data_IF_271617027868
#
_entry.id   IF_271617027868
#
_cell.length_a   1.000
_cell.length_b   1.000
_cell.length_c   1.000
_cell.angle_alpha   90.00
_cell.angle_beta   90.00
_cell.angle_gamma   90.00
#
_symmetry.space_group_name_H-M   'P 1'
#
loop_
_entity.id
_entity.type
_entity.pdbx_description
1 polymer ?
#
# COMPACT_ATOMS: atom_id res chain seq x y z
N UNK A 1 -71.68 -13.80 11.14
CA UNK A 1 -70.59 -14.99 10.45
C UNK A 1 -69.66 -14.68 11.35
N UNK A 2 -69.44 -14.41 11.77
CA UNK A 2 -67.63 -14.07 12.43
C UNK A 2 -66.82 -14.90 11.98
N UNK A 3 -66.31 -14.74 10.74
CA UNK A 3 -64.77 -15.62 10.31
C UNK A 3 -63.28 -14.90 11.45
N UNK A 4 -63.27 -15.71 12.48
CA UNK A 4 -61.96 -15.42 13.24
C UNK A 4 -61.16 -15.41 12.43
N UNK A 5 -60.06 -14.14 12.59
CA UNK A 5 -59.12 -13.47 11.82
C UNK A 5 -57.89 -15.25 12.38
N UNK A 6 -57.10 -15.29 11.00
CA UNK A 6 -55.92 -16.16 11.29
C UNK A 6 -55.03 -15.78 12.44
N UNK A 7 -55.11 -17.26 13.34
CA UNK A 7 -54.08 -17.21 14.64
C UNK A 7 -53.06 -16.52 14.41
N UNK A 8 -52.51 -15.85 14.75
CA UNK A 8 -51.32 -15.96 14.62
C UNK A 8 -50.35 -16.63 15.46
N UNK A 9 -49.73 -17.71 14.75
CA UNK A 9 -49.29 -18.96 15.20
C UNK A 9 -48.30 -18.62 16.35
N UNK A 10 -48.23 -19.58 17.33
CA UNK A 10 -47.64 -19.43 18.70
C UNK A 10 -46.14 -19.02 18.13
N UNK A 11 -45.45 -18.04 18.73
CA UNK A 11 -43.97 -17.89 18.04
C UNK A 11 -42.97 -19.08 18.13
N UNK A 12 -43.14 -20.24 18.72
CA UNK A 12 -42.65 -21.01 18.65
C UNK A 12 -42.34 -21.99 17.13
N UNK A 13 -43.47 -22.07 16.94
CA UNK A 13 -44.31 -22.81 15.61
C UNK A 13 -43.52 -21.77 14.62
N UNK A 14 -43.18 -20.39 14.29
CA UNK A 14 -42.63 -20.19 13.41
C UNK A 14 -41.37 -20.82 13.09
N UNK A 15 -40.85 -21.66 12.00
CA UNK A 15 -39.89 -22.37 11.38
C UNK A 15 -39.29 -21.73 10.34
N UNK A 16 -40.43 -20.71 9.60
CA UNK A 16 -39.68 -20.09 8.49
C UNK A 16 -39.21 -18.20 8.67
N UNK A 17 -38.30 -17.71 8.34
CA UNK A 17 -38.06 -16.47 8.31
C UNK A 17 -38.72 -15.63 7.66
N UNK A 18 -39.64 -15.60 6.61
CA UNK A 18 -40.81 -15.17 5.77
C UNK A 18 -42.04 -14.77 6.73
N UNK A 19 -42.43 -16.07 7.18
CA UNK A 19 -43.89 -16.19 7.91
C UNK A 19 -43.65 -15.21 9.09
N UNK A 20 -42.07 -15.08 9.62
CA UNK A 20 -42.09 -14.85 11.10
C UNK A 20 -41.69 -13.41 11.34
N UNK A 21 -41.40 -12.82 9.79
CA UNK A 21 -40.98 -11.31 9.97
C UNK A 21 -42.48 -10.51 9.30
N UNK A 22 -43.28 -11.68 8.44
CA UNK A 22 -44.56 -11.26 8.52
C UNK A 22 -45.29 -10.76 9.67
N UNK A 23 -45.21 -11.98 10.58
CA UNK A 23 -45.68 -11.96 12.05
C UNK A 23 -45.69 -10.85 12.44
N UNK A 24 -43.76 -10.63 12.79
CA UNK A 24 -43.67 -9.63 13.61
C UNK A 24 -44.30 -8.11 13.32
N UNK A 25 -44.52 -7.79 11.87
CA UNK A 25 -45.27 -6.83 11.43
C UNK A 25 -46.59 -6.52 11.55
N UNK A 26 -47.15 -7.94 11.78
CA UNK A 26 -48.86 -7.74 12.25
C UNK A 26 -48.52 -7.85 13.40
N UNK A 27 -48.02 -7.92 14.34
CA UNK A 27 -48.05 -7.34 15.72
C UNK A 27 -47.31 -6.26 16.32
N UNK A 28 -46.58 -5.80 15.37
CA UNK A 28 -45.99 -4.42 15.53
C UNK A 28 -47.44 -3.14 15.19
N UNK A 29 -48.42 -3.88 14.11
CA UNK A 29 -49.42 -2.79 13.72
C UNK A 29 -50.62 -3.16 14.94
N UNK A 30 -50.57 -4.08 15.27
CA UNK A 30 -51.68 -4.00 16.31
C UNK A 30 -51.15 -3.87 18.30
N UNK A 31 -49.70 -3.28 18.06
CA UNK A 31 -49.57 -2.32 19.38
C UNK A 31 -49.97 -1.14 19.39
N UNK A 32 -50.52 -0.88 17.93
CA UNK A 32 -50.82 0.64 17.69
C UNK A 32 -52.31 0.81 18.16
N UNK A 33 -53.21 -0.21 18.22
CA UNK A 33 -54.74 -0.13 18.76
C UNK A 33 -54.81 0.01 19.87
N UNK A 34 -55.98 0.10 20.59
CA UNK A 34 -56.06 0.58 21.55
C UNK A 34 -56.57 -0.20 22.75
N UNK A 35 -56.13 -0.45 23.72
CA UNK A 35 -56.23 -1.49 24.74
C UNK A 35 -57.15 -2.19 25.20
N UNK A 36 -58.70 -1.71 24.29
CA UNK A 36 -59.73 -2.02 24.40
C UNK A 36 -59.65 -2.88 23.91
N UNK A 37 -58.72 -3.27 22.40
CA UNK A 37 -59.16 -4.04 21.33
C UNK A 37 -59.03 -5.49 21.50
N UNK A 38 -59.90 -6.10 21.21
CA UNK A 38 -59.41 -7.99 21.33
C UNK A 38 -58.64 -8.17 20.39
N UNK A 39 -57.59 -7.76 19.40
CA UNK A 39 -56.38 -7.83 18.44
C UNK A 39 -55.49 -6.77 19.04
N UNK A 40 -55.45 -5.93 20.42
CA UNK A 40 -54.50 -5.26 20.86
C UNK A 40 -53.01 -6.02 21.70
N UNK A 41 -51.91 -5.95 20.99
CA UNK A 41 -51.05 -6.57 21.47
C UNK A 41 -50.15 -5.71 22.45
N UNK A 42 -49.46 -6.58 23.39
CA UNK A 42 -48.50 -5.46 23.80
C UNK A 42 -46.94 -5.14 23.26
N UNK A 43 -46.34 -3.99 23.38
CA UNK A 43 -45.32 -3.96 22.87
C UNK A 43 -44.23 -4.91 22.90
N UNK A 44 -43.64 -5.56 24.21
CA UNK A 44 -42.90 -7.33 24.49
C UNK A 44 -43.56 -7.96 23.81
N UNK A 45 -45.17 -8.42 23.13
CA UNK A 45 -45.34 -9.78 22.49
C UNK A 45 -44.53 -9.18 21.01
N UNK A 46 -44.71 -8.00 20.39
CA UNK A 46 -44.22 -7.45 19.02
C UNK A 46 -42.83 -7.52 18.70
N UNK A 47 -42.27 -7.26 20.28
CA UNK A 47 -40.60 -7.29 19.92
C UNK A 47 -40.22 -9.03 20.17
N UNK A 48 -41.05 -9.91 21.01
CA UNK A 48 -40.57 -10.96 21.17
C UNK A 48 -40.76 -11.37 19.38
N UNK A 49 -41.71 -11.33 18.92
CA UNK A 49 -41.89 -11.59 17.24
C UNK A 49 -40.82 -11.32 16.96
N UNK A 50 -40.59 -9.98 16.28
CA UNK A 50 -39.54 -9.51 15.90
C UNK A 50 -38.51 -9.97 16.29
N UNK A 51 -37.91 -10.34 17.53
CA UNK A 51 -36.58 -11.18 17.56
C UNK A 51 -36.39 -12.24 16.75
N UNK A 52 -38.17 -12.79 17.16
CA UNK A 52 -38.14 -14.86 16.51
C UNK A 52 -37.52 -14.81 14.94
N UNK A 53 -38.45 -13.68 14.54
CA UNK A 53 -37.81 -13.16 12.79
C UNK A 53 -35.99 -13.03 12.87
N UNK A 54 -35.74 -12.37 13.37
CA UNK A 54 -34.00 -11.82 13.41
C UNK A 54 -33.38 -13.26 13.51
N UNK A 55 -33.62 -14.38 14.56
CA UNK A 55 -33.29 -15.54 14.80
C UNK A 55 -33.29 -16.09 13.63
N UNK A 56 -34.58 -16.60 13.24
CA UNK A 56 -34.65 -17.03 11.73
C UNK A 56 -33.90 -16.65 10.88
N UNK A 57 -33.43 -15.43 10.58
CA UNK A 57 -32.59 -14.85 9.61
C UNK A 57 -31.29 -15.73 9.72
N UNK A 58 -30.88 -15.00 10.81
CA UNK A 58 -29.47 -15.82 11.17
C UNK A 58 -29.12 -17.06 11.52
N UNK A 59 -29.89 -18.42 11.66
CA UNK A 59 -29.28 -19.82 11.97
C UNK A 59 -28.47 -19.70 13.65
N UNK A 60 -29.22 -19.02 14.31
CA UNK A 60 -28.08 -18.70 15.83
C UNK A 60 -29.47 -19.14 16.65
N UNK A 61 -29.41 -19.89 17.76
CA UNK A 61 -30.44 -19.94 18.58
C UNK A 61 -30.01 -19.00 19.57
N UNK A 62 -31.25 -18.38 20.33
CA UNK A 62 -31.42 -17.24 20.88
C UNK A 62 -30.83 -17.50 22.50
N UNK A 63 -30.52 -18.67 23.31
CA UNK A 63 -30.46 -19.05 24.15
C UNK A 63 -28.62 -18.52 24.42
N UNK A 64 -28.19 -18.32 23.10
CA UNK A 64 -26.55 -17.58 22.87
C UNK A 64 -26.44 -16.87 22.71
N UNK A 65 -27.27 -15.64 22.35
CA UNK A 65 -27.28 -14.39 22.27
C UNK A 65 -27.17 -13.75 23.93
N UNK A 66 -26.28 -13.67 24.46
CA UNK A 66 -26.14 -12.56 25.96
C UNK A 66 -27.03 -11.60 25.73
N UNK A 67 -28.03 -11.31 26.23
CA UNK A 67 -28.89 -9.42 26.92
C UNK A 67 -27.48 -9.06 27.28
N UNK A 68 -26.43 -8.70 26.62
CA UNK A 68 -25.64 -8.01 27.08
C UNK A 68 -25.70 -6.62 27.56
N UNK A 69 -25.89 -7.07 28.70
CA UNK A 69 -25.68 -5.98 29.69
C UNK A 69 -24.61 -4.80 29.12
N UNK A 70 -25.03 -3.44 28.75
CA UNK A 70 -23.99 -2.01 28.80
C UNK A 70 -22.63 -2.48 28.82
N UNK A 71 -21.94 -3.44 29.82
CA UNK A 71 -20.93 -3.58 30.82
C UNK A 71 -20.34 -4.62 29.37
N UNK A 72 -20.67 -5.49 28.65
CA UNK A 72 -20.56 -6.84 28.32
C UNK A 72 -20.09 -5.74 26.72
N UNK A 73 -20.89 -5.19 26.10
CA UNK A 73 -20.95 -4.54 24.81
C UNK A 73 -19.80 -3.45 25.14
N UNK A 74 -19.84 -2.65 26.59
CA UNK A 74 -18.66 -1.77 26.53
C UNK A 74 -17.17 -2.65 26.46
N UNK A 75 -16.67 -3.93 27.48
CA UNK A 75 -15.85 -4.74 27.13
C UNK A 75 -15.65 -5.28 25.69
N UNK A 76 -16.72 -5.56 24.77
CA UNK A 76 -16.01 -5.70 23.74
C UNK A 76 -15.34 -5.00 22.76
N UNK A 77 -16.58 -3.59 22.84
CA UNK A 77 -15.78 -2.59 22.19
C UNK A 77 -14.44 -1.85 22.16
N UNK A 78 -13.82 -1.96 24.09
CA UNK A 78 -12.92 -1.98 24.08
C UNK A 78 -11.48 -3.01 23.75
N UNK A 79 -12.10 -4.15 23.65
CA UNK A 79 -11.44 -4.98 22.99
C UNK A 79 -11.12 -4.48 21.56
N UNK A 80 -11.99 -4.66 20.72
CA UNK A 80 -12.16 -3.99 19.42
C UNK A 80 -10.98 -2.78 19.28
N UNK A 81 -11.68 -1.56 20.07
CA UNK A 81 -10.26 -0.44 19.75
C UNK A 81 -9.01 -0.93 20.09
N UNK A 82 -8.74 -1.97 21.54
CA UNK A 82 -7.60 -2.35 21.37
C UNK A 82 -6.41 -3.39 20.17
N UNK A 83 -7.77 -4.17 19.90
CA UNK A 83 -7.25 -4.84 18.45
C UNK A 83 -7.23 -4.49 17.38
N UNK A 84 -7.45 -3.13 17.14
CA UNK A 84 -7.49 -2.39 16.37
C UNK A 84 -6.28 -1.15 15.89
N UNK A 85 -5.85 -0.60 17.34
CA UNK A 85 -4.59 -0.08 17.84
C UNK A 85 -3.46 -1.28 17.72
N UNK A 86 -3.13 -2.53 17.79
CA UNK A 86 -2.26 -3.62 17.59
C UNK A 86 -2.43 -3.33 16.22
N UNK A 87 -3.57 -3.50 15.26
CA UNK A 87 -3.36 -3.91 13.87
C UNK A 87 -2.42 -2.90 13.36
N UNK A 88 -2.90 -1.59 13.59
CA UNK A 88 -2.59 -0.21 13.36
C UNK A 88 -1.09 -0.11 13.18
N UNK A 89 -0.79 -0.68 14.91
CA UNK A 89 1.10 -1.27 15.04
C UNK A 89 1.56 -2.04 14.40
N UNK A 90 1.08 -3.46 13.87
CA UNK A 90 1.27 -3.93 12.94
C UNK A 90 1.77 -3.17 11.20
N UNK A 91 0.72 -2.68 10.86
CA UNK A 91 0.86 -2.10 9.41
C UNK A 91 1.96 -1.00 9.47
N UNK A 92 1.88 -0.02 10.55
CA UNK A 92 3.16 1.10 10.65
C UNK A 92 4.30 0.27 10.41
N UNK A 93 4.73 -0.46 11.44
CA UNK A 93 5.82 -1.56 11.56
C UNK A 93 6.35 -2.41 10.13
N UNK A 94 5.19 -2.95 9.06
CA UNK A 94 5.33 -3.35 8.27
C UNK A 94 5.83 -2.34 7.05
N UNK A 95 5.19 -1.54 7.03
CA UNK A 95 5.50 -0.43 5.70
C UNK A 95 7.08 0.04 6.39
N UNK A 96 7.42 0.44 7.30
CA UNK A 96 8.96 0.71 7.58
C UNK A 96 9.81 -0.48 7.33
N UNK A 97 9.51 -1.49 7.39
CA UNK A 97 9.89 -3.21 6.78
C UNK A 97 10.28 -2.93 5.32
N UNK A 98 8.91 -2.68 4.54
CA UNK A 98 8.73 -2.50 3.19
C UNK A 98 9.80 -1.84 2.71
N UNK A 99 9.64 -0.64 3.01
CA UNK A 99 10.35 0.70 3.07
C UNK A 99 12.42 0.73 3.08
N UNK A 100 12.50 -0.35 3.90
CA UNK A 100 13.80 -0.53 4.19
C UNK A 100 14.10 -1.38 3.74
N UNK A 101 13.55 -2.62 2.89
CA UNK A 101 13.49 -3.83 2.01
C UNK A 101 14.23 -2.87 0.46
N UNK A 102 13.10 -1.99 0.20
CA UNK A 102 13.10 -1.52 -1.49
C UNK A 102 14.35 -0.52 -0.87
N UNK A 103 15.19 0.01 0.08
CA UNK A 103 16.25 0.52 -0.10
C UNK A 103 17.57 -0.37 -0.30
N UNK A 104 17.53 -1.54 0.44
CA UNK A 104 18.83 -2.50 0.22
C UNK A 104 18.34 -3.58 -1.03
N UNK A 105 17.24 -3.54 -1.95
CA UNK A 105 17.10 -3.97 -2.87
C UNK A 105 17.68 -2.86 -4.19
N UNK A 106 18.08 -1.29 -3.94
CA UNK A 106 17.89 -0.58 -5.01
C UNK A 106 19.44 -0.50 -4.37
N UNK A 107 19.61 -0.34 -3.27
CA UNK A 107 21.54 -0.82 -2.92
C UNK A 107 21.89 -1.79 -3.93
N UNK A 108 21.51 -3.24 -3.53
CA UNK A 108 22.31 -4.61 -4.38
C UNK A 108 22.19 -4.32 -5.71
N UNK A 109 21.17 -3.64 -6.39
CA UNK A 109 20.49 -3.91 -7.89
C UNK A 109 21.84 -2.79 -7.95
N UNK A 110 22.30 -1.30 -7.45
CA UNK A 110 23.14 -0.13 -7.67
C UNK A 110 24.34 -1.11 -7.77
N UNK A 111 24.96 -2.11 -6.93
CA UNK A 111 26.21 -2.61 -6.61
C UNK A 111 26.63 -3.70 -7.60
N UNK A 112 25.14 -4.59 -7.89
CA UNK A 112 25.57 -5.74 -9.09
C UNK A 112 25.95 -4.76 -10.49
N UNK A 113 25.09 -3.53 -11.03
CA UNK A 113 25.52 -3.13 -12.35
C UNK A 113 26.99 -2.35 -11.76
N UNK A 114 27.30 -1.68 -10.78
CA UNK A 114 28.62 -1.05 -10.64
C UNK A 114 29.59 -2.45 -10.87
N UNK A 115 29.46 -3.69 -10.57
CA UNK A 115 30.24 -4.97 -10.28
C UNK A 115 30.63 -5.50 -11.65
N UNK A 116 29.23 -5.26 -12.40
CA UNK A 116 29.37 -5.28 -14.07
C UNK A 116 30.08 -4.68 -14.66
N UNK A 117 29.88 -3.42 -14.81
CA UNK A 117 30.62 -2.24 -15.38
C UNK A 117 32.17 -2.53 -15.04
N UNK A 118 32.10 -3.09 -13.81
CA UNK A 118 34.17 -3.22 -13.61
C UNK A 118 34.63 -4.05 -14.57
N UNK A 119 33.57 -5.05 -14.69
CA UNK A 119 34.22 -6.46 -15.45
C UNK A 119 33.87 -6.47 -17.14
N UNK A 120 33.33 -5.20 -17.51
CA UNK A 120 33.09 -4.75 -18.72
C UNK A 120 34.66 -3.63 -19.24
N UNK A 121 35.74 -4.32 -19.43
CA UNK A 121 37.04 -4.06 -19.67
C UNK A 121 37.25 -3.08 -21.20
N UNK A 122 38.16 -2.58 -21.49
CA UNK A 122 38.96 -2.20 -23.00
C UNK A 122 38.30 -3.23 -24.13
N UNK A 123 38.22 -2.67 -24.80
CA UNK A 123 37.94 -3.36 -26.13
C UNK A 123 36.71 -4.19 -25.98
N UNK A 124 36.08 -4.62 -25.02
CA UNK A 124 34.86 -5.83 -25.15
C UNK A 124 33.68 -4.77 -25.84
N UNK A 125 33.04 -5.31 -26.88
CA UNK A 125 31.93 -4.95 -27.22
C UNK A 125 30.68 -4.62 -26.27
N UNK A 126 30.26 -4.73 -25.31
CA UNK A 126 29.72 -5.10 -24.80
C UNK A 126 29.29 -3.12 -23.66
N UNK A 127 27.83 -2.76 -23.65
CA UNK A 127 28.07 -1.69 -23.12
C UNK A 127 27.51 -1.60 -21.97
N UNK A 128 28.04 -0.88 -21.18
CA UNK A 128 27.69 -0.52 -19.77
C UNK A 128 26.40 -0.57 -19.30
N UNK A 129 26.06 -1.20 -17.93
CA UNK A 129 24.68 -0.86 -17.73
C UNK A 129 24.49 0.59 -17.47
N UNK A 130 23.38 1.18 -17.42
CA UNK A 130 23.03 2.66 -16.53
C UNK A 130 22.62 2.28 -15.35
N UNK A 131 23.34 3.18 -14.53
CA UNK A 131 22.79 3.24 -12.93
C UNK A 131 22.31 4.27 -12.73
N UNK A 132 21.03 3.53 -11.67
CA UNK A 132 20.05 4.47 -10.79
C UNK A 132 20.67 5.72 -10.64
N UNK A 133 20.23 6.81 -10.01
CA UNK A 133 20.50 7.90 -9.59
C UNK A 133 20.11 7.83 -8.22
N UNK A 134 20.08 8.70 -7.59
CA UNK A 134 19.68 8.71 -5.92
C UNK A 134 18.58 8.83 -5.46
N UNK A 135 17.04 8.64 -6.69
CA UNK A 135 16.16 8.97 -6.29
C UNK A 135 15.83 7.15 -7.23
N UNK A 136 16.41 6.57 -7.10
CA UNK A 136 16.44 5.59 -7.86
C UNK A 136 15.75 4.96 -9.39
N UNK A 137 16.05 6.20 -10.16
CA UNK A 137 15.79 5.93 -11.40
C UNK A 137 16.68 6.06 -12.55
N UNK A 138 16.47 5.40 -13.64
CA UNK A 138 17.31 5.19 -14.27
C UNK A 138 17.99 6.61 -15.31
N UNK A 139 19.27 7.35 -15.63
CA UNK A 139 19.29 8.27 -16.39
C UNK A 139 18.75 8.63 -17.59
N UNK A 140 17.85 7.47 -18.47
CA UNK A 140 17.03 7.55 -19.31
C UNK A 140 15.40 7.63 -18.88
N UNK A 141 15.21 7.75 -17.84
CA UNK A 141 14.12 8.16 -17.51
C UNK A 141 13.41 9.29 -17.73
N UNK A 142 12.13 9.35 -18.68
CA UNK A 142 11.44 10.70 -19.24
C UNK A 142 11.62 11.85 -18.20
N UNK A 143 11.80 11.95 -17.24
CA UNK A 143 12.01 13.19 -16.19
C UNK A 143 13.13 13.65 -16.38
N UNK A 144 13.83 12.73 -16.62
CA UNK A 144 15.22 13.26 -16.88
C UNK A 144 15.33 13.91 -18.27
N UNK A 145 14.93 13.23 -19.07
CA UNK A 145 15.20 13.30 -20.92
C UNK A 145 14.22 14.61 -21.69
N UNK A 146 13.01 15.25 -20.45
CA UNK A 146 12.31 16.44 -20.92
C UNK A 146 12.54 17.50 -20.02
N UNK A 147 12.77 17.25 -18.77
CA UNK A 147 12.71 18.07 -18.12
C UNK A 147 14.04 19.11 -17.17
N UNK A 148 14.90 18.15 -17.68
CA UNK A 148 16.12 18.51 -17.27
C UNK A 148 17.11 19.49 -18.91
N UNK A 149 17.88 20.74 -18.79
CA UNK A 149 18.41 21.05 -20.03
C UNK A 149 19.81 20.95 -19.47
N UNK A 150 20.61 20.51 -19.73
CA UNK A 150 20.59 19.89 -21.07
C UNK A 150 20.34 18.10 -20.97
N UNK A 151 19.74 16.95 -21.35
CA UNK A 151 19.07 16.25 -21.15
C UNK A 151 20.35 15.38 -20.97
N UNK A 152 20.04 13.95 -19.75
CA UNK A 152 21.08 13.12 -19.70
C UNK A 152 21.77 12.07 -20.99
N UNK A 153 22.89 12.35 -21.55
CA UNK A 153 23.56 11.67 -22.37
C UNK A 153 23.90 10.32 -21.96
N UNK A 154 23.37 9.38 -22.22
CA UNK A 154 23.04 7.71 -21.85
C UNK A 154 24.85 7.42 -21.85
N UNK A 155 25.64 6.73 -20.55
CA UNK A 155 26.73 6.18 -20.66
C UNK A 155 26.95 5.40 -20.90
N UNK A 156 26.76 4.59 -22.04
CA UNK A 156 27.41 2.76 -22.47
C UNK A 156 28.62 3.14 -23.30
N UNK A 157 29.00 3.86 -23.04
CA UNK A 157 30.08 3.06 -23.28
C UNK A 157 31.62 4.61 -22.73
N UNK A 158 33.11 4.03 -22.53
CA UNK A 158 33.77 5.52 -22.40
C UNK A 158 34.00 6.44 -22.67
N UNK A 159 33.56 6.15 -24.17
CA UNK A 159 33.34 7.11 -25.39
C UNK A 159 32.58 8.63 -25.12
N UNK A 160 31.51 8.47 -24.22
CA UNK A 160 30.00 8.61 -23.87
C UNK A 160 30.17 9.65 -22.88
N UNK A 161 31.50 8.93 -22.12
CA UNK A 161 32.00 10.14 -20.56
C UNK A 161 32.82 10.94 -21.27
N UNK A 162 33.61 10.53 -22.25
CA UNK A 162 34.62 11.56 -22.78
C UNK A 162 34.13 12.82 -23.30
N UNK A 163 33.00 12.23 -24.08
CA UNK A 163 32.65 13.66 -24.75
C UNK A 163 31.45 14.17 -23.86
N UNK A 164 31.27 14.39 -22.67
CA UNK A 164 30.71 15.07 -21.41
C UNK A 164 31.68 16.71 -21.01
N UNK A 165 30.49 17.05 -21.47
CA UNK A 165 31.50 19.00 -20.65
C UNK A 165 30.70 18.85 -19.63
N UNK A 166 32.11 20.09 -19.06
CA UNK A 166 31.63 20.59 -17.13
C UNK A 166 30.60 20.21 -16.68
N UNK A 167 29.55 21.14 -17.59
CA UNK A 167 28.10 21.17 -17.02
C UNK A 167 27.56 19.82 -17.00
N UNK A 168 28.00 18.85 -17.82
CA UNK A 168 26.84 17.63 -17.99
C UNK A 168 27.46 16.57 -16.82
N UNK A 169 28.61 17.08 -16.50
CA UNK A 169 29.81 15.85 -15.60
C UNK A 169 29.03 16.88 -14.19
N UNK A 170 28.96 17.70 -14.28
CA UNK A 170 28.45 18.52 -12.60
C UNK A 170 27.02 17.92 -12.59
N UNK A 171 26.12 18.29 -13.73
CA UNK A 171 25.14 17.51 -13.78
C UNK A 171 24.62 16.22 -12.85
N UNK A 172 25.77 15.21 -13.78
CA UNK A 172 25.90 13.86 -13.23
C UNK A 172 26.30 13.61 -11.77
N UNK A 173 26.89 13.84 -11.59
CA UNK A 173 27.96 14.33 -10.41
C UNK A 173 27.26 14.56 -8.96
N UNK A 174 26.06 15.70 -9.18
CA UNK A 174 25.35 15.93 -8.32
C UNK A 174 23.75 15.00 -8.23
N UNK A 175 23.47 14.34 -9.41
CA UNK A 175 22.17 13.35 -9.18
C UNK A 175 22.89 12.16 -8.85
N UNK A 176 23.90 11.48 -8.96
CA UNK A 176 24.67 10.98 -7.92
C UNK A 176 24.71 11.18 -6.35
N UNK A 177 24.53 12.19 -6.11
CA UNK A 177 24.85 12.54 -4.56
C UNK A 177 26.07 13.13 -3.92
N UNK A 178 26.74 13.89 -5.51
CA UNK A 178 27.77 14.69 -4.97
C UNK A 178 27.82 15.90 -4.76
N UNK A 179 28.08 16.27 -3.00
CA UNK A 179 27.84 17.61 -2.54
C UNK A 179 28.67 18.79 -3.49
N UNK A 180 27.91 19.86 -3.50
CA UNK A 180 28.74 20.94 -4.03
C UNK A 180 29.97 21.69 -3.24
N UNK A 181 30.25 20.80 -2.12
CA UNK A 181 31.71 21.36 -1.43
C UNK A 181 33.03 20.21 -1.62
N UNK A 182 32.13 18.99 -1.82
CA UNK A 182 33.34 17.78 -2.86
C UNK A 182 33.27 17.71 -4.23
N UNK A 183 32.53 18.74 -4.82
CA UNK A 183 32.61 18.95 -6.49
C UNK A 183 34.01 19.06 -6.93
N UNK A 184 34.93 18.31 -7.77
CA UNK A 184 35.90 18.17 -8.28
C UNK A 184 36.06 19.19 -8.73
N UNK A 185 37.18 20.51 -9.27
CA UNK A 185 37.11 21.32 -10.08
C UNK A 185 37.45 21.54 -11.63
N UNK A 186 38.41 20.56 -11.50
CA UNK A 186 38.75 20.01 -13.13
C UNK A 186 37.67 19.06 -14.05
N UNK A 187 37.62 19.29 -15.17
CA UNK A 187 36.99 18.53 -16.20
C UNK A 187 37.43 16.65 -15.59
N UNK A 188 39.05 16.83 -15.61
CA UNK A 188 39.51 15.41 -15.46
C UNK A 188 39.01 15.13 -14.17
N UNK A 189 39.20 15.51 -13.20
CA UNK A 189 38.85 15.26 -11.71
C UNK A 189 37.23 14.71 -11.60
N UNK A 190 36.58 15.57 -12.08
CA UNK A 190 35.18 15.13 -12.11
C UNK A 190 34.79 13.87 -13.56
N UNK A 191 35.08 13.30 -14.26
CA UNK A 191 35.22 12.56 -15.26
C UNK A 191 36.00 11.12 -14.43
N UNK A 192 36.81 11.45 -13.69
CA UNK A 192 37.28 9.82 -12.87
C UNK A 192 36.36 9.64 -11.87
N UNK A 193 35.52 11.02 -11.17
CA UNK A 193 35.01 10.40 -9.79
C UNK A 193 33.53 10.05 -10.85
N UNK A 194 33.13 10.80 -12.26
CA UNK A 194 32.23 9.63 -12.29
C UNK A 194 32.21 8.32 -12.71
N UNK A 195 33.62 7.72 -13.11
CA UNK A 195 34.40 6.80 -13.22
C UNK A 195 33.69 5.66 -12.32
N UNK A 196 33.90 6.27 -11.13
CA UNK A 196 34.16 5.68 -9.89
C UNK A 196 32.70 5.47 -9.65
N UNK A 197 32.06 6.20 -9.38
CA UNK A 197 30.58 6.39 -9.64
C UNK A 197 29.82 5.44 -9.99
N UNK A 198 29.86 5.12 -11.23
CA UNK A 198 29.11 4.36 -12.23
C UNK A 198 30.30 2.43 -12.42
N UNK A 199 31.81 2.91 -11.68
CA UNK A 199 31.96 1.33 -11.49
C UNK A 199 32.68 1.18 -12.66
N UNK A 200 33.64 1.96 -13.52
CA UNK A 200 33.85 1.45 -14.87
C UNK A 200 35.63 2.22 -14.48
N UNK A 201 36.45 1.27 -15.00
CA UNK A 201 38.10 0.88 -14.36
C UNK A 201 38.54 2.56 -14.70
N UNK A 202 39.53 3.27 -13.55
CA UNK A 202 39.99 4.08 -13.97
C UNK A 202 41.51 3.89 -14.95
N UNK A 203 41.68 2.87 -15.12
CA UNK A 203 42.79 2.20 -16.69
C UNK A 203 42.47 3.12 -17.52
N UNK A 204 41.38 3.42 -17.87
CA UNK A 204 40.51 3.55 -18.83
C UNK A 204 40.53 5.67 -19.31
N UNK A 205 40.62 5.97 -18.06
CA UNK A 205 41.05 7.17 -17.77
C UNK A 205 42.43 7.55 -18.25
N UNK A 206 43.60 6.91 -18.53
CA UNK A 206 44.65 7.11 -19.55
C UNK A 206 44.86 6.85 -20.48
N UNK A 207 43.81 6.15 -20.73
CA UNK A 207 44.06 5.66 -22.49
C UNK A 207 43.17 7.27 -23.24
N UNK A 208 41.87 7.57 -22.95
CA UNK A 208 41.55 8.36 -23.46
C UNK A 208 41.56 10.05 -23.14
N UNK A 209 41.80 10.59 -21.49
CA UNK A 209 43.05 11.36 -21.97
C UNK A 209 43.88 11.67 -22.34
N UNK A 210 44.73 11.05 -23.03
CA UNK A 210 45.61 11.02 -24.17
C UNK A 210 45.20 11.47 -25.45
N UNK A 211 43.67 11.03 -26.09
CA UNK A 211 43.16 11.40 -26.97
C UNK A 211 41.57 12.68 -26.72
N UNK A 212 41.81 13.19 -26.25
CA UNK A 212 41.06 14.18 -25.77
C UNK A 212 41.63 16.00 -26.23
N UNK A 213 42.51 16.40 -26.84
CA UNK A 213 42.69 17.92 -26.42
C UNK A 213 42.87 18.81 -25.62
#
# INVERSE_FOLDING_TARGET
MDEAPIIVEPLADLTNYRQAKSHAGVLQAYTRRPVEDPKHVTAEEADRAEARAIQLANFVPFEGIPRSDAATLAQILQRLEQMETNINHRFNHIEEKIDNLEKKINNVEVIALKALNGTRGDGTWIEYELIPFTDGKLPSHQTYQVDTQPPYVYLRRATDIAKLQSAQLTQYLSSYGVAAAAMPTTVKAKRKELYRIIGVSADLLSAYDALSP
#
